data_IF_650788033755
#
_entry.id   IF_650788033755
#
_cell.length_a   1.000
_cell.length_b   1.000
_cell.length_c   1.000
_cell.angle_alpha   90.00
_cell.angle_beta   90.00
_cell.angle_gamma   90.00
#
_symmetry.space_group_name_H-M   'P 1'
#
loop_
_entity.id
_entity.type
_entity.pdbx_description
1 polymer ?
#
# COMPACT_ATOMS: atom_id res chain seq x y z
N UNK A 1 -0.29 44.87 25.44
CA UNK A 1 -0.91 44.92 23.49
C UNK A 1 -0.22 43.44 23.58
N UNK A 2 -0.82 41.88 23.64
CA UNK A 2 -0.39 40.91 22.89
C UNK A 2 -0.03 41.10 21.42
N UNK A 3 0.86 40.93 21.05
CA UNK A 3 0.61 41.21 19.40
C UNK A 3 0.16 39.45 19.31
N UNK A 4 -1.24 39.43 18.45
CA UNK A 4 -1.28 38.19 18.05
C UNK A 4 -0.80 38.34 16.86
N UNK A 5 0.54 37.55 16.43
CA UNK A 5 0.51 37.08 14.92
C UNK A 5 -0.61 36.39 14.55
N UNK A 6 -0.86 36.99 13.58
CA UNK A 6 -1.99 36.51 12.43
C UNK A 6 -1.72 35.32 12.02
N UNK A 7 -1.92 34.35 12.95
CA UNK A 7 -2.05 32.52 12.32
C UNK A 7 -2.92 33.01 11.01
N UNK A 8 -2.54 32.75 9.77
CA UNK A 8 -3.71 33.02 8.65
C UNK A 8 -4.40 31.63 8.61
N UNK A 9 -5.72 31.38 9.22
CA UNK A 9 -6.09 30.22 9.26
C UNK A 9 -6.64 30.04 8.09
N UNK A 10 -5.85 28.82 7.61
CA UNK A 10 -6.60 28.54 6.26
C UNK A 10 -8.23 27.83 6.46
N UNK A 11 -9.02 28.89 6.53
CA UNK A 11 -10.54 28.21 6.38
C UNK A 11 -11.13 27.35 5.61
N UNK A 12 -10.74 27.94 4.03
CA UNK A 12 -11.40 26.94 2.99
C UNK A 12 -10.45 25.48 3.30
N UNK A 13 -9.31 25.14 3.12
CA UNK A 13 -8.34 24.15 3.49
C UNK A 13 -9.28 23.66 4.82
N UNK A 14 -9.21 24.05 5.93
CA UNK A 14 -9.99 23.36 6.99
C UNK A 14 -11.50 22.62 6.50
N UNK A 15 -12.41 23.34 6.11
CA UNK A 15 -13.56 23.40 5.41
C UNK A 15 -13.55 22.00 4.23
N UNK A 16 -12.67 22.38 3.52
CA UNK A 16 -12.71 20.98 2.70
C UNK A 16 -12.06 19.26 3.53
N UNK A 17 -11.19 19.93 4.76
CA UNK A 17 -10.38 18.91 5.31
C UNK A 17 -11.21 18.24 6.17
N UNK A 18 -12.27 19.08 6.81
CA UNK A 18 -13.29 18.42 7.75
C UNK A 18 -14.36 18.16 7.38
N UNK A 19 -14.75 18.54 6.20
CA UNK A 19 -16.22 18.70 6.28
C UNK A 19 -17.15 19.58 6.73
N UNK A 20 -16.42 20.73 7.40
CA UNK A 20 -17.37 22.41 7.71
C UNK A 20 -17.26 22.76 6.82
N UNK A 21 -18.35 23.79 7.03
CA UNK A 21 -19.19 24.51 6.10
C UNK A 21 -18.10 25.77 6.71
N UNK A 22 -17.18 26.66 5.39
CA UNK A 22 -16.55 27.74 5.70
C UNK A 22 -17.11 28.95 6.49
N UNK A 23 -18.01 29.19 5.95
CA UNK A 23 -19.34 30.27 7.05
C UNK A 23 -19.46 29.81 8.27
N UNK A 24 -19.72 28.57 9.12
CA UNK A 24 -19.25 28.25 10.36
C UNK A 24 -17.72 28.33 10.95
N UNK A 25 -17.42 28.03 10.07
CA UNK A 25 -15.45 28.34 10.61
C UNK A 25 -15.04 29.77 10.54
N UNK A 26 -15.59 30.72 9.85
CA UNK A 26 -15.39 32.11 9.78
C UNK A 26 -16.40 32.32 11.19
N UNK A 27 -17.66 32.33 11.04
CA UNK A 27 -17.99 32.73 12.45
C UNK A 27 -17.67 32.02 13.88
N UNK A 28 -17.21 31.12 13.91
CA UNK A 28 -15.85 30.32 15.14
C UNK A 28 -15.09 31.34 15.03
N UNK A 29 -14.60 32.28 14.22
CA UNK A 29 -13.10 32.85 14.65
C UNK A 29 -13.62 34.37 14.96
N UNK A 30 -14.93 34.61 14.81
CA UNK A 30 -15.34 36.19 14.92
C UNK A 30 -16.18 35.89 16.18
N UNK A 31 -17.15 35.15 16.34
CA UNK A 31 -18.15 34.80 17.92
C UNK A 31 -18.25 33.35 17.89
N UNK A 32 -17.29 32.88 18.56
CA UNK A 32 -17.42 31.46 18.63
C UNK A 32 -18.20 31.12 20.32
N UNK A 33 -19.05 30.03 19.88
CA UNK A 33 -20.09 29.53 21.01
C UNK A 33 -20.05 27.71 21.19
N UNK A 34 -20.48 27.40 22.55
CA UNK A 34 -19.57 26.37 22.28
C UNK A 34 -20.38 25.34 21.69
N UNK A 35 -21.83 25.53 21.17
CA UNK A 35 -21.85 24.73 19.99
C UNK A 35 -21.11 24.50 18.82
N UNK A 36 -20.43 25.89 17.92
CA UNK A 36 -19.90 25.81 17.38
C UNK A 36 -18.82 24.88 17.45
N UNK A 37 -17.89 25.03 18.68
CA UNK A 37 -16.51 24.62 18.66
C UNK A 37 -17.11 23.32 18.99
N UNK A 38 -18.53 22.49 19.67
CA UNK A 38 -18.33 21.30 19.78
C UNK A 38 -18.45 20.48 18.15
N UNK A 39 -19.38 21.03 17.23
CA UNK A 39 -19.63 20.78 15.83
C UNK A 39 -18.25 20.55 15.67
N UNK A 40 -16.93 21.42 15.53
CA UNK A 40 -15.57 21.71 15.00
C UNK A 40 -15.04 19.82 15.68
N UNK A 41 -14.95 19.79 16.92
CA UNK A 41 -14.16 18.53 17.68
C UNK A 41 -15.20 17.41 17.36
N UNK A 42 -16.39 17.52 16.94
CA UNK A 42 -16.75 16.29 16.60
C UNK A 42 -16.14 15.72 14.83
N UNK A 43 -16.22 16.77 14.39
CA UNK A 43 -15.42 17.14 12.69
C UNK A 43 -14.21 16.41 13.11
N UNK A 44 -13.25 16.99 14.00
CA UNK A 44 -11.77 16.55 14.03
C UNK A 44 -12.05 15.04 14.74
N UNK A 45 -12.67 14.65 15.34
CA UNK A 45 -12.95 13.40 16.08
C UNK A 45 -12.77 12.49 14.80
N UNK A 46 -14.23 12.54 14.07
CA UNK A 46 -14.29 11.69 13.02
C UNK A 46 -13.45 11.58 11.96
N UNK A 47 -12.52 13.04 11.90
CA UNK A 47 -11.31 12.86 10.74
C UNK A 47 -10.03 12.37 11.46
N UNK A 48 -9.92 12.02 12.51
CA UNK A 48 -9.07 11.32 13.33
C UNK A 48 -9.39 9.77 13.15
N UNK A 49 -10.73 9.60 13.26
CA UNK A 49 -11.01 8.30 13.55
C UNK A 49 -10.63 7.22 12.33
N UNK A 50 -11.22 8.07 11.13
CA UNK A 50 -10.93 8.00 9.35
C UNK A 50 -9.64 7.44 8.97
N UNK A 51 -8.49 8.55 10.22
CA UNK A 51 -7.66 8.41 9.56
C UNK A 51 -6.38 7.47 10.31
N UNK A 52 -7.12 6.85 11.30
CA UNK A 52 -6.77 5.81 12.37
C UNK A 52 -6.93 4.29 11.58
N UNK A 53 -8.25 4.30 11.08
CA UNK A 53 -8.68 3.20 10.61
C UNK A 53 -7.79 3.00 9.21
N UNK A 54 -7.77 4.14 8.13
CA UNK A 54 -7.26 3.55 7.11
C UNK A 54 -5.42 3.86 7.17
N UNK A 55 -4.63 4.45 8.17
CA UNK A 55 -3.63 3.83 8.50
C UNK A 55 -3.57 2.51 8.78
N UNK A 56 -5.03 1.69 9.60
CA UNK A 56 -4.63 0.17 9.99
C UNK A 56 -4.54 -0.54 8.82
N UNK A 57 -5.22 0.14 8.04
CA UNK A 57 -5.79 -1.00 6.62
C UNK A 57 -4.72 -1.09 5.79
N UNK A 58 -4.03 0.37 5.62
CA UNK A 58 -2.70 0.25 5.19
C UNK A 58 -1.58 -0.93 5.53
N UNK A 59 -1.53 -0.86 6.77
CA UNK A 59 -0.49 -1.61 7.02
C UNK A 59 -1.08 -3.19 7.06
N UNK A 60 -2.26 -3.55 6.60
CA UNK A 60 -2.67 -5.05 6.78
C UNK A 60 -2.12 -5.30 5.07
N UNK A 61 -2.72 -4.12 4.10
CA UNK A 61 -2.68 -4.47 3.15
C UNK A 61 -0.95 -4.36 2.67
N UNK A 62 -0.13 -3.76 2.80
CA UNK A 62 1.09 -3.67 2.76
C UNK A 62 2.01 -5.20 3.52
N UNK A 63 1.65 -5.60 4.64
CA UNK A 63 1.60 -6.98 4.93
C UNK A 63 1.04 -7.78 4.02
N UNK A 64 -0.47 -8.11 3.58
CA UNK A 64 -0.51 -8.70 2.51
C UNK A 64 0.08 -8.76 1.24
N UNK A 65 0.42 -7.75 0.82
CA UNK A 65 1.23 -7.61 -0.74
C UNK A 65 2.40 -8.28 -0.52
N UNK A 66 3.56 -7.70 0.95
CA UNK A 66 4.79 -8.60 1.08
C UNK A 66 4.52 -10.23 1.20
N UNK A 67 3.73 -10.57 1.59
CA UNK A 67 3.58 -12.21 1.48
C UNK A 67 3.17 -12.59 0.69
N UNK A 68 2.90 -11.68 -0.70
CA UNK A 68 1.53 -12.36 -1.70
C UNK A 68 3.32 -12.78 -2.83
N UNK A 69 4.25 -11.61 -2.70
CA UNK A 69 5.29 -11.14 -3.26
C UNK A 69 6.55 -12.24 -3.12
N UNK A 70 6.64 -12.59 -1.69
CA UNK A 70 7.31 -13.72 -0.76
C UNK A 70 6.85 -14.53 -1.60
N UNK A 71 5.64 -15.27 -1.55
CA UNK A 71 5.06 -16.10 -2.15
C UNK A 71 5.35 -16.63 -3.27
N UNK A 72 4.88 -15.42 -4.54
CA UNK A 72 5.16 -15.65 -6.19
C UNK A 72 6.90 -15.63 -6.00
N UNK A 73 7.67 -15.24 -5.89
CA UNK A 73 9.20 -15.61 -5.86
C UNK A 73 9.90 -16.84 -5.20
N UNK A 74 9.17 -17.00 -4.24
CA UNK A 74 9.42 -18.49 -3.82
C UNK A 74 9.10 -19.53 -5.40
N UNK A 75 7.18 -19.45 -5.66
CA UNK A 75 7.02 -19.97 -6.51
C UNK A 75 7.85 -20.40 -8.03
N UNK A 76 8.44 -19.07 -8.56
CA UNK A 76 9.16 -18.73 -9.39
C UNK A 76 10.70 -19.41 -9.38
N UNK A 77 11.19 -19.40 -7.97
CA UNK A 77 12.40 -20.28 -7.65
C UNK A 77 11.96 -21.67 -7.90
N UNK A 78 11.11 -21.89 -7.47
CA UNK A 78 10.49 -23.73 -7.48
C UNK A 78 10.78 -24.15 -8.92
N UNK A 79 9.75 -23.31 -10.13
CA UNK A 79 9.41 -23.50 -11.29
C UNK A 79 10.60 -23.28 -12.02
N UNK A 80 11.56 -22.44 -11.76
CA UNK A 80 13.14 -22.00 -12.49
C UNK A 80 13.90 -23.32 -12.06
N UNK A 81 14.01 -23.68 -10.88
CA UNK A 81 14.92 -25.18 -10.91
C UNK A 81 14.40 -26.15 -11.18
N UNK A 82 13.02 -26.62 -11.72
CA UNK A 82 11.98 -27.93 -11.90
C UNK A 82 12.83 -27.73 -13.64
N UNK A 83 12.38 -26.29 -14.03
CA UNK A 83 12.67 -26.55 -15.44
C UNK A 83 13.92 -26.63 -15.86
N UNK A 84 15.57 -25.92 -15.24
CA UNK A 84 16.07 -26.45 -15.39
C UNK A 84 17.02 -28.09 -14.99
N UNK A 85 16.05 -28.68 -14.19
CA UNK A 85 16.23 -30.09 -13.96
C UNK A 85 16.11 -30.75 -15.00
N UNK A 86 14.43 -30.04 -15.74
CA UNK A 86 13.86 -30.78 -16.77
C UNK A 86 15.14 -30.94 -17.85
N UNK A 87 15.37 -29.62 -18.34
CA UNK A 87 16.71 -29.36 -19.19
C UNK A 87 17.65 -30.63 -19.13
N UNK A 88 18.34 -30.43 -17.76
CA UNK A 88 19.55 -31.16 -18.09
C UNK A 88 19.32 -32.53 -18.02
N UNK A 89 17.95 -33.13 -17.77
CA UNK A 89 17.25 -34.82 -17.92
C UNK A 89 17.49 -34.82 -19.29
N UNK A 90 16.87 -34.01 -19.87
CA UNK A 90 16.45 -34.14 -21.82
C UNK A 90 17.66 -34.19 -22.05
N UNK A 91 18.52 -33.09 -21.89
CA UNK A 91 20.15 -33.40 -22.71
C UNK A 91 20.96 -34.27 -22.27
N UNK A 92 20.46 -35.11 -21.09
CA UNK A 92 21.42 -36.23 -21.16
C UNK A 92 21.01 -36.99 -21.59
N UNK A 93 19.09 -37.99 -21.57
CA UNK A 93 18.63 -38.59 -22.60
C UNK A 93 19.25 -38.06 -24.00
N UNK A 94 19.06 -37.20 -24.55
CA UNK A 94 19.65 -37.22 -25.73
C UNK A 94 21.22 -37.46 -26.32
N UNK A 95 22.18 -37.35 -25.33
CA UNK A 95 23.28 -38.02 -25.23
C UNK A 95 23.65 -38.66 -25.50
N UNK A 96 22.66 -40.08 -24.70
CA UNK A 96 22.81 -41.42 -24.21
C UNK A 96 22.49 -41.85 -25.27
N UNK A 97 20.90 -41.48 -25.93
CA UNK A 97 20.36 -41.76 -27.47
C UNK A 97 21.30 -41.97 -28.39
N UNK A 98 22.01 -40.95 -28.56
CA UNK A 98 23.12 -40.57 -29.48
C UNK A 98 24.37 -41.55 -29.39
N UNK A 99 25.15 -41.64 -28.46
CA UNK A 99 26.05 -42.71 -27.93
C UNK A 99 25.30 -44.15 -28.57
N UNK A 100 24.34 -44.65 -27.58
CA UNK A 100 23.98 -45.82 -27.84
C UNK A 100 23.75 -46.18 -29.60
N UNK A 101 23.01 -44.89 -30.49
CA UNK A 101 23.37 -44.83 -32.24
C UNK A 101 24.49 -44.91 -32.61
N UNK A 102 25.43 -44.35 -31.94
CA UNK A 102 26.92 -44.62 -33.03
C UNK A 102 27.52 -45.45 -32.65
N UNK A 103 27.22 -46.32 -31.58
CA UNK A 103 27.89 -47.82 -31.07
C UNK A 103 27.16 -49.27 -31.98
N UNK A 104 25.71 -48.56 -32.51
CA UNK A 104 25.11 -49.46 -33.16
C UNK A 104 25.18 -49.04 -34.40
N UNK A 105 25.26 -48.20 -35.13
CA UNK A 105 25.94 -47.97 -36.49
C UNK A 105 27.13 -47.78 -36.66
N UNK A 106 28.20 -48.51 -35.82
CA UNK A 106 29.72 -48.81 -35.73
C UNK A 106 30.57 -47.42 -35.93
N UNK A 107 29.90 -46.22 -35.79
CA UNK A 107 30.52 -44.83 -36.33
C UNK A 107 30.68 -44.07 -34.95
#
# INVERSE_FOLDING_TARGET
>A
MVIMAAVTIELPFLSSHYAVAESTLSTLTQAPTVELVNQLFEAITKKAREHDELKSDKIRLEVELDNAVRSSDNKIKVLKSSVEKGHAEVEETRKKLHEKCSIVLGI
#
